data_IF_811260307111
#
_entry.id   IF_811260307111
#
_cell.length_a   1.000
_cell.length_b   1.000
_cell.length_c   1.000
_cell.angle_alpha   90.00
_cell.angle_beta   90.00
_cell.angle_gamma   90.00
#
_symmetry.space_group_name_H-M   'P 1'
#
loop_
_entity.id
_entity.type
_entity.pdbx_description
1 polymer ?
#
# COMPACT_ATOMS: atom_id res chain seq x y z
N UNK A 1 -27.77 39.24 71.02
CA UNK A 1 -27.81 38.50 69.87
C UNK A 1 -28.13 39.78 68.43
N UNK A 2 -27.70 38.96 67.39
CA UNK A 2 -27.07 37.07 66.95
C UNK A 2 -26.10 37.86 65.59
N UNK A 3 -24.95 37.19 65.39
CA UNK A 3 -24.39 37.56 63.77
C UNK A 3 -24.81 36.52 63.29
N UNK A 4 -25.37 36.63 62.07
CA UNK A 4 -25.94 35.49 60.81
C UNK A 4 -25.08 35.89 60.09
N UNK A 5 -24.60 34.39 59.86
CA UNK A 5 -23.56 33.78 58.90
C UNK A 5 -24.56 33.83 57.59
N UNK A 6 -23.85 34.14 56.63
CA UNK A 6 -24.30 34.07 55.17
C UNK A 6 -23.35 32.86 54.66
N UNK A 7 -24.18 31.50 54.77
CA UNK A 7 -23.08 30.62 54.21
C UNK A 7 -24.47 30.47 52.89
N UNK A 8 -23.72 30.37 52.09
CA UNK A 8 -24.34 30.23 50.55
C UNK A 8 -23.92 28.60 50.36
N UNK A 9 -25.14 28.29 50.32
CA UNK A 9 -25.31 26.89 49.97
C UNK A 9 -25.34 26.47 48.23
N UNK A 10 -23.93 25.81 47.76
CA UNK A 10 -23.75 25.51 46.72
C UNK A 10 -23.93 23.85 46.24
N UNK A 11 -25.50 24.16 45.36
CA UNK A 11 -25.93 22.93 45.08
C UNK A 11 -25.11 22.34 43.63
N UNK A 12 -23.96 22.30 43.68
CA UNK A 12 -23.72 21.69 42.36
C UNK A 12 -24.13 20.33 42.39
N UNK A 13 -24.41 20.03 41.23
CA UNK A 13 -24.96 18.66 40.77
C UNK A 13 -23.47 17.68 40.46
N UNK A 14 -22.64 17.39 40.92
CA UNK A 14 -21.50 16.60 40.58
C UNK A 14 -21.97 15.87 39.72
N UNK A 15 -22.78 14.85 39.69
CA UNK A 15 -23.59 13.99 38.45
C UNK A 15 -23.29 14.33 37.18
N UNK A 16 -24.18 16.08 36.46
CA UNK A 16 -23.95 16.71 35.69
C UNK A 16 -22.72 16.92 34.90
N UNK A 17 -21.51 17.10 35.80
CA UNK A 17 -20.00 17.29 35.68
C UNK A 17 -19.66 16.13 35.08
N UNK A 18 -20.03 14.52 35.60
CA UNK A 18 -19.17 13.73 35.16
C UNK A 18 -19.97 13.38 33.84
N UNK A 19 -21.33 13.70 33.68
CA UNK A 19 -21.61 13.25 32.52
C UNK A 19 -21.09 14.11 31.20
N UNK A 20 -21.16 15.28 31.33
CA UNK A 20 -20.23 16.07 30.71
C UNK A 20 -19.10 15.95 30.31
N UNK A 21 -18.27 15.20 30.97
CA UNK A 21 -16.72 14.67 30.83
C UNK A 21 -16.78 13.39 30.29
N UNK A 22 -17.79 12.31 30.21
CA UNK A 22 -17.68 11.72 29.38
C UNK A 22 -18.51 11.64 27.91
N UNK A 23 -19.17 12.44 28.00
CA UNK A 23 -20.14 12.98 26.92
C UNK A 23 -18.56 13.40 26.00
N UNK A 24 -18.01 14.36 26.25
CA UNK A 24 -16.85 15.08 26.12
C UNK A 24 -15.45 13.98 25.75
N UNK A 25 -15.18 13.05 26.35
CA UNK A 25 -14.77 11.97 25.95
C UNK A 25 -14.75 10.88 24.59
N UNK A 26 -16.24 10.71 25.10
CA UNK A 26 -16.99 9.84 23.42
C UNK A 26 -17.29 10.79 22.78
N UNK A 27 -17.36 12.16 22.51
CA UNK A 27 -17.32 12.61 21.27
C UNK A 27 -15.73 13.10 20.92
N UNK A 28 -14.91 13.13 21.90
CA UNK A 28 -13.35 12.98 20.55
C UNK A 28 -13.14 11.80 20.70
N UNK A 29 -13.21 10.87 21.35
CA UNK A 29 -12.82 9.48 20.79
C UNK A 29 -13.60 9.13 19.21
N UNK A 30 -14.70 9.66 19.22
CA UNK A 30 -15.43 9.58 17.69
C UNK A 30 -14.87 10.66 16.75
N UNK A 31 -14.63 11.65 17.12
CA UNK A 31 -13.94 12.46 16.33
C UNK A 31 -12.46 12.10 15.77
N UNK A 32 -11.95 11.17 16.82
CA UNK A 32 -10.43 10.93 16.37
C UNK A 32 -10.87 9.70 15.51
N UNK A 33 -11.69 9.02 15.43
CA UNK A 33 -11.72 7.79 14.86
C UNK A 33 -11.97 8.21 13.85
N UNK A 34 -13.17 9.12 13.37
CA UNK A 34 -13.62 9.57 12.28
C UNK A 34 -12.47 10.60 11.20
N UNK A 35 -11.38 11.54 12.10
CA UNK A 35 -10.67 11.74 11.37
C UNK A 35 -9.33 10.65 10.49
N UNK A 36 -9.13 9.48 10.87
CA UNK A 36 -8.59 8.46 10.95
C UNK A 36 -9.39 7.45 9.86
N UNK A 37 -10.82 7.93 9.38
CA UNK A 37 -11.57 7.62 7.94
C UNK A 37 -12.09 8.22 7.11
N UNK A 38 -11.43 9.55 7.16
CA UNK A 38 -11.24 10.27 5.96
C UNK A 38 -10.78 9.64 4.76
N UNK A 39 -11.09 8.65 4.09
CA UNK A 39 -10.07 8.12 2.90
C UNK A 39 -10.75 9.88 1.83
N UNK A 40 -9.47 10.18 1.50
CA UNK A 40 -9.69 11.22 0.49
C UNK A 40 -9.56 12.68 0.56
N UNK A 41 -9.26 13.12 1.80
CA UNK A 41 -8.42 14.81 2.28
C UNK A 41 -7.49 14.36 3.57
N UNK A 42 -6.52 15.58 2.74
CA UNK A 42 -5.06 15.70 3.00
C UNK A 42 -4.86 14.88 4.33
N UNK A 43 -3.91 13.53 4.49
CA UNK A 43 -3.56 13.24 5.40
C UNK A 43 -2.13 14.16 6.13
N UNK A 44 -1.52 14.00 7.19
CA UNK A 44 -0.49 14.50 7.71
C UNK A 44 0.41 14.24 7.42
N UNK A 45 1.57 15.02 7.39
CA UNK A 45 2.82 14.07 6.47
C UNK A 45 3.55 13.44 7.89
N UNK A 46 3.18 13.26 9.39
CA UNK A 46 3.75 12.25 10.11
C UNK A 46 2.77 10.91 9.66
N UNK A 47 1.30 11.14 9.40
CA UNK A 47 0.67 10.05 8.89
C UNK A 47 1.13 9.24 7.47
N UNK A 48 1.64 10.19 6.29
CA UNK A 48 2.27 9.98 5.15
C UNK A 48 3.62 9.28 5.55
N UNK A 49 4.77 9.14 6.25
CA UNK A 49 5.77 8.57 6.77
C UNK A 49 5.75 7.13 7.15
N UNK A 50 4.05 7.24 8.73
CA UNK A 50 4.16 5.98 8.94
C UNK A 50 3.16 5.29 8.15
N UNK A 51 2.85 5.25 7.16
CA UNK A 51 1.86 4.54 5.52
C UNK A 51 2.79 4.70 4.77
N UNK A 52 3.93 4.99 4.77
CA UNK A 52 4.84 4.58 3.62
C UNK A 52 5.68 3.33 4.44
N UNK A 53 6.09 3.75 5.63
CA UNK A 53 6.83 2.66 6.22
C UNK A 53 6.22 0.96 6.19
N UNK A 54 4.36 1.28 6.16
CA UNK A 54 3.61 -0.04 6.57
C UNK A 54 3.94 -0.43 4.69
N UNK A 55 3.75 0.18 4.15
CA UNK A 55 4.24 0.25 2.52
C UNK A 55 5.32 -0.97 2.56
N UNK A 56 6.06 0.33 2.69
CA UNK A 56 7.66 -0.78 2.40
C UNK A 56 7.61 -1.66 3.21
N UNK A 57 7.52 -1.80 4.22
CA UNK A 57 7.80 -2.92 5.38
C UNK A 57 6.80 -4.51 4.53
N UNK A 58 5.77 -4.01 3.93
CA UNK A 58 4.74 -4.99 3.62
C UNK A 58 5.66 -5.49 2.31
N UNK A 59 5.95 -4.48 1.28
CA UNK A 59 6.85 -4.71 -0.11
C UNK A 59 8.03 -6.11 0.19
N UNK A 60 8.98 -5.19 1.42
CA UNK A 60 9.95 -6.17 1.57
C UNK A 60 9.86 -7.26 1.87
N UNK A 61 9.06 -7.99 2.70
CA UNK A 61 8.50 -8.99 3.17
C UNK A 61 8.42 -10.39 1.86
N UNK A 62 7.35 -8.97 1.24
CA UNK A 62 7.21 -10.30 -0.28
C UNK A 62 8.73 -10.87 -0.69
N UNK A 63 9.86 -9.83 -0.67
CA UNK A 63 10.75 -9.53 -1.88
C UNK A 63 11.31 -10.44 -0.67
N UNK A 64 11.58 -10.42 0.60
CA UNK A 64 12.44 -11.53 1.53
C UNK A 64 11.62 -12.97 1.05
N UNK A 65 10.37 -13.32 1.12
CA UNK A 65 9.63 -14.65 1.34
C UNK A 65 10.10 -15.05 -0.22
N UNK A 66 9.87 -14.39 -1.51
CA UNK A 66 10.29 -14.72 -2.86
C UNK A 66 11.54 -15.03 -2.79
N UNK A 67 12.88 -14.18 -2.09
CA UNK A 67 14.24 -14.52 -2.24
C UNK A 67 13.84 -16.07 -1.76
N UNK A 68 13.60 -16.26 -0.18
CA UNK A 68 13.91 -17.42 0.17
C UNK A 68 12.92 -18.32 -0.32
N UNK A 69 11.83 -18.46 -0.73
CA UNK A 69 11.58 -19.59 -1.86
C UNK A 69 12.28 -19.85 -3.13
N UNK A 70 13.27 -19.27 -3.66
CA UNK A 70 14.35 -19.17 -4.33
C UNK A 70 15.26 -20.21 -3.96
N UNK A 71 15.97 -19.25 -2.82
CA UNK A 71 17.30 -19.94 -2.17
C UNK A 71 17.27 -21.04 -1.32
N UNK A 72 15.84 -21.35 -0.50
CA UNK A 72 15.69 -22.51 0.15
C UNK A 72 14.45 -23.32 -0.37
N UNK A 73 13.74 -23.28 -1.04
CA UNK A 73 12.97 -24.05 -1.72
C UNK A 73 13.17 -24.67 -3.25
N UNK A 74 14.29 -23.65 -3.48
CA UNK A 74 14.62 -24.51 -5.02
C UNK A 74 13.22 -23.75 -6.09
N UNK A 75 12.42 -22.86 -5.60
CA UNK A 75 12.00 -22.20 -6.42
C UNK A 75 12.32 -21.69 -7.54
N UNK A 76 12.30 -21.94 -8.82
CA UNK A 76 12.75 -20.72 -10.22
C UNK A 76 11.73 -19.81 -10.21
N UNK A 77 12.19 -18.79 -10.99
CA UNK A 77 11.41 -17.95 -11.29
C UNK A 77 9.43 -18.09 -11.33
N UNK A 78 9.62 -18.91 -12.98
CA UNK A 78 8.09 -19.46 -13.00
C UNK A 78 7.96 -20.21 -12.14
N UNK A 79 8.20 -20.77 -11.14
CA UNK A 79 7.55 -21.72 -9.97
C UNK A 79 6.68 -20.57 -8.70
N UNK A 80 7.06 -19.56 -9.09
CA UNK A 80 6.63 -18.13 -8.12
C UNK A 80 5.00 -17.96 -8.73
N UNK A 81 4.25 -18.58 -7.22
CA UNK A 81 2.85 -18.49 -7.42
C UNK A 81 2.05 -17.00 -6.21
N UNK A 82 1.33 -16.17 -6.37
CA UNK A 82 0.64 -15.24 -6.04
C UNK A 82 -0.89 -16.23 -6.23
N UNK A 83 -1.17 -16.91 -6.47
CA UNK A 83 -2.27 -18.06 -6.15
C UNK A 83 -2.92 -17.63 -4.95
N UNK A 84 -4.21 -17.00 -5.03
CA UNK A 84 -5.25 -17.00 -3.29
C UNK A 84 -6.24 -16.82 -4.22
N UNK A 85 -7.70 -17.36 -3.45
CA UNK A 85 -8.84 -17.17 -3.36
C UNK A 85 -9.47 -15.45 -2.67
N UNK A 86 -8.25 -14.56 -2.02
CA UNK A 86 -8.43 -13.61 -1.53
C UNK A 86 -8.48 -12.10 -2.56
N UNK A 87 -8.13 -12.50 -3.38
CA UNK A 87 -7.64 -11.52 -4.70
C UNK A 87 -8.61 -11.36 -5.70
N UNK A 88 -9.18 -10.35 -6.04
CA UNK A 88 -10.11 -10.62 -7.01
C UNK A 88 -8.99 -10.64 -8.68
N UNK A 89 -8.03 -10.28 -8.60
CA UNK A 89 -6.92 -10.98 -9.85
C UNK A 89 -6.89 -12.06 -9.98
N UNK A 90 -6.99 -12.73 -11.43
CA UNK A 90 -7.00 -14.52 -11.33
C UNK A 90 -5.23 -13.99 -11.40
N UNK A 91 -4.81 -14.90 -10.34
CA UNK A 91 -3.47 -15.50 -10.21
C UNK A 91 -3.35 -16.70 -10.58
N UNK A 92 -4.06 -17.56 -11.26
CA UNK A 92 -4.45 -19.21 -11.29
C UNK A 92 -3.17 -19.27 -12.19
N UNK A 93 -2.05 -20.07 -11.91
CA UNK A 93 -0.76 -20.93 -12.21
C UNK A 93 -0.63 -22.06 -12.85
N UNK A 94 -0.15 -22.50 -13.88
CA UNK A 94 -0.33 -23.44 -14.68
C UNK A 94 1.17 -23.76 -15.38
N UNK A 95 1.72 -25.18 -15.09
CA UNK A 95 0.90 -25.56 -13.86
C UNK A 95 1.08 -25.67 -12.69
N UNK A 96 0.11 -26.24 -11.86
CA UNK A 96 -0.51 -25.39 -10.20
C UNK A 96 1.04 -25.87 -9.58
N UNK A 97 1.49 -24.62 -9.40
CA UNK A 97 2.78 -24.29 -8.30
C UNK A 97 2.75 -25.24 -6.95
N UNK A 98 4.09 -25.91 -6.44
CA UNK A 98 4.29 -26.36 -5.31
C UNK A 98 3.83 -25.50 -4.33
N UNK A 99 3.05 -26.16 -3.09
CA UNK A 99 3.17 -25.00 -1.79
C UNK A 99 3.92 -24.46 -1.62
N UNK A 100 4.92 -25.11 -1.50
CA UNK A 100 6.45 -24.76 -1.43
C UNK A 100 7.06 -23.44 -2.09
N UNK A 101 6.17 -22.70 -3.09
CA UNK A 101 6.77 -21.74 -4.20
C UNK A 101 5.55 -20.28 -4.15
N UNK A 102 4.56 -21.16 -3.44
CA UNK A 102 3.22 -20.28 -3.10
C UNK A 102 3.03 -19.17 -1.91
N UNK A 103 3.55 -17.98 -2.49
CA UNK A 103 3.23 -17.05 -1.53
C UNK A 103 2.66 -16.47 -0.03
N UNK A 104 1.83 -16.70 -0.55
CA UNK A 104 0.42 -16.73 0.83
C UNK A 104 0.32 -18.05 1.33
N UNK A 105 1.06 -18.87 1.09
CA UNK A 105 1.23 -20.12 1.68
C UNK A 105 1.37 -20.69 2.67
N UNK A 106 1.01 -21.33 3.80
CA UNK A 106 1.84 -21.46 4.93
C UNK A 106 2.98 -22.33 4.78
N UNK A 107 3.25 -23.09 3.91
CA UNK A 107 4.68 -23.89 3.57
C UNK A 107 5.28 -22.94 2.35
N UNK A 108 5.25 -21.88 1.87
CA UNK A 108 5.87 -20.93 0.96
C UNK A 108 6.39 -20.08 1.72
N UNK A 109 5.88 -18.68 1.10
CA UNK A 109 6.27 -17.24 1.54
C UNK A 109 5.50 -16.91 2.53
N UNK A 110 4.25 -17.56 3.38
CA UNK A 110 3.83 -17.08 4.63
C UNK A 110 3.41 -15.42 4.94
N UNK A 111 3.37 -15.09 3.63
CA UNK A 111 2.89 -13.80 3.90
C UNK A 111 1.45 -13.40 3.63
N UNK A 112 1.01 -12.67 4.82
CA UNK A 112 -0.47 -12.76 5.12
C UNK A 112 -0.92 -11.95 3.87
N UNK A 113 -2.15 -11.97 2.82
CA UNK A 113 -2.64 -11.49 1.84
C UNK A 113 -3.24 -9.69 2.66
N UNK A 114 -2.68 -8.44 1.92
CA UNK A 114 -2.90 -7.36 2.55
C UNK A 114 -4.60 -7.14 1.81
N UNK A 115 -5.34 -7.46 2.44
CA UNK A 115 -6.96 -6.90 1.93
C UNK A 115 -6.87 -5.24 1.96
N UNK A 116 -6.78 -4.60 0.63
CA UNK A 116 -6.70 -3.35 0.26
C UNK A 116 -7.02 -2.36 2.13
N UNK A 117 -5.81 -2.08 2.62
CA UNK A 117 -5.78 -1.37 3.27
C UNK A 117 -7.24 0.26 3.08
N UNK A 118 -7.32 0.57 4.35
CA UNK A 118 -8.31 1.89 4.79
C UNK A 118 -8.32 2.91 3.84
N UNK A 119 -7.63 3.31 4.58
CA UNK A 119 -6.45 4.36 3.83
C UNK A 119 -6.04 4.75 2.67
N UNK A 120 -6.11 3.24 1.60
CA UNK A 120 -6.00 3.30 0.45
C UNK A 120 -7.34 3.55 -0.28
N UNK A 121 -7.26 4.89 -1.45
CA UNK A 121 -8.21 5.49 -1.88
C UNK A 121 -9.57 4.43 -2.34
N UNK A 122 -10.40 4.44 -1.64
CA UNK A 122 -11.35 3.48 -2.12
C UNK A 122 -12.96 4.29 -3.07
N UNK A 123 -12.17 5.33 -3.06
CA UNK A 123 -13.39 5.70 -4.82
C UNK A 123 -12.44 5.98 -6.21
N UNK A 124 -11.66 4.84 -5.98
CA UNK A 124 -11.26 4.42 -7.12
C UNK A 124 -12.44 3.39 -7.84
N UNK A 125 -13.46 4.09 -8.65
CA UNK A 125 -14.73 3.15 -8.97
C UNK A 125 -13.89 2.70 -10.73
N UNK A 126 -13.20 1.55 -10.38
CA UNK A 126 -12.98 0.45 -11.55
C UNK A 126 -13.93 -0.24 -12.02
N UNK A 127 -15.05 0.33 -12.59
CA UNK A 127 -16.24 -0.26 -12.92
C UNK A 127 -16.96 -1.31 -11.96
N UNK A 128 -17.25 -0.64 -10.59
CA UNK A 128 -18.58 -1.39 -10.06
C UNK A 128 -17.71 -2.87 -9.54
N UNK A 129 -16.87 -2.76 -9.38
CA UNK A 129 -16.02 -4.29 -8.53
C UNK A 129 -14.81 -3.38 -7.31
N UNK A 130 -15.40 -3.40 -6.22
CA UNK A 130 -14.19 -2.62 -4.85
C UNK A 130 -12.69 -3.63 -5.27
N UNK A 131 -12.21 -3.30 -6.48
CA UNK A 131 -11.26 -3.78 -7.14
C UNK A 131 -9.55 -3.29 -6.74
N UNK A 132 -9.29 -4.10 -5.63
CA UNK A 132 -7.78 -4.38 -5.57
C UNK A 132 -6.79 -3.51 -5.95
N UNK A 133 -6.51 -2.55 -5.33
CA UNK A 133 -5.77 -1.66 -5.22
C UNK A 133 -4.07 -1.52 -4.98
N UNK A 134 -4.00 -3.05 -5.70
CA UNK A 134 -2.41 -3.17 -5.71
C UNK A 134 -2.75 -4.86 -6.75
N UNK A 135 -1.11 -5.16 -7.22
CA UNK A 135 -1.01 -5.84 -8.42
C UNK A 135 0.05 -6.60 -8.58
N UNK A 136 0.77 -7.85 -9.05
CA UNK A 136 1.71 -8.11 -9.07
C UNK A 136 2.10 -8.62 -10.57
N UNK A 137 2.56 -8.17 -11.57
CA UNK A 137 2.98 -8.37 -12.56
C UNK A 137 4.34 -8.48 -12.68
N UNK A 138 4.50 -9.62 -14.06
CA UNK A 138 5.70 -9.98 -14.46
C UNK A 138 6.32 -9.92 -16.03
N UNK A 139 5.46 -8.39 -16.59
CA UNK A 139 5.42 -7.89 -18.29
C UNK A 139 6.35 -6.46 -18.27
N UNK A 140 6.94 -5.81 -17.53
CA UNK A 140 7.63 -4.76 -17.44
C UNK A 140 8.79 -5.09 -16.97
N UNK A 141 9.44 -3.92 -17.14
CA UNK A 141 11.23 -3.99 -17.00
C UNK A 141 11.47 -3.00 -16.42
N UNK A 142 12.74 -2.77 -15.89
CA UNK A 142 12.65 -1.18 -14.87
C UNK A 142 14.41 -0.84 -15.98
N UNK A 143 15.06 0.05 -16.12
CA UNK A 143 15.89 0.10 -16.99
C UNK A 143 17.46 0.45 -16.38
N UNK A 144 18.32 -0.63 -16.02
CA UNK A 144 19.65 -0.21 -15.49
C UNK A 144 19.30 -1.66 -14.10
N UNK A 145 18.10 -2.39 -13.67
CA UNK A 145 18.28 -3.23 -12.93
C UNK A 145 18.80 -4.68 -13.64
N UNK A 146 19.36 -5.71 -13.39
CA UNK A 146 19.83 -6.71 -13.72
C UNK A 146 19.82 -7.29 -15.46
N UNK A 147 18.98 -7.43 -16.00
CA UNK A 147 19.14 -7.22 -17.51
C UNK A 147 17.98 -6.43 -18.25
N UNK A 148 17.80 -6.00 -19.19
CA UNK A 148 16.41 -6.10 -19.92
C UNK A 148 15.49 -7.07 -20.34
N UNK A 149 15.28 -7.52 -18.93
CA UNK A 149 14.31 -8.59 -18.96
C UNK A 149 12.86 -8.29 -18.23
N UNK A 150 11.70 -8.54 -17.83
CA UNK A 150 10.68 -8.51 -17.25
C UNK A 150 10.98 -8.48 -15.79
N UNK A 151 10.78 -7.54 -15.06
CA UNK A 151 10.87 -7.95 -13.52
C UNK A 151 9.80 -8.81 -12.85
N UNK A 152 9.27 -8.57 -11.97
CA UNK A 152 8.54 -9.52 -10.99
C UNK A 152 8.18 -7.78 -10.03
N UNK A 153 7.46 -7.18 -10.29
CA UNK A 153 6.88 -5.88 -9.35
C UNK A 153 5.59 -5.60 -8.77
N UNK A 154 5.68 -5.52 -7.46
CA UNK A 154 4.23 -4.78 -7.20
C UNK A 154 3.71 -3.55 -7.12
N UNK A 155 2.82 -3.47 -7.63
CA UNK A 155 2.19 -2.17 -7.75
C UNK A 155 0.93 -2.08 -6.76
N UNK A 156 1.09 -0.87 -6.49
CA UNK A 156 -0.29 -0.25 -5.88
C UNK A 156 -0.55 1.10 -6.28
N UNK A 157 -1.89 1.82 -6.40
CA UNK A 157 -2.89 2.33 -7.43
C UNK A 157 -3.83 3.03 -5.99
N UNK A 158 -3.43 4.74 -6.55
CA UNK A 158 -4.63 5.49 -5.18
C UNK A 158 -4.18 5.38 -3.88
N UNK A 159 -2.48 5.76 -4.19
CA UNK A 159 -1.83 5.75 -2.39
C UNK A 159 -2.19 7.84 -2.74
N UNK A 160 -2.27 8.19 -1.18
CA UNK A 160 -1.99 9.84 -1.38
C UNK A 160 -1.05 10.27 -1.88
N UNK A 161 -0.78 11.58 -2.56
CA UNK A 161 0.48 12.40 -2.85
C UNK A 161 1.42 12.43 -2.18
N UNK A 162 1.37 13.02 -1.19
CA UNK A 162 1.98 12.81 0.31
C UNK A 162 2.61 11.40 0.39
N UNK A 163 1.94 10.50 0.31
CA UNK A 163 2.64 9.29 0.59
C UNK A 163 3.57 9.02 -0.53
N UNK A 164 3.23 9.11 -1.68
CA UNK A 164 3.65 8.55 -3.28
C UNK A 164 5.32 9.72 -2.78
N UNK A 165 5.07 11.31 -2.67
CA UNK A 165 6.31 12.31 -2.14
C UNK A 165 6.88 11.56 -0.86
N UNK A 166 6.97 10.86 -0.19
CA UNK A 166 7.91 10.35 0.69
C UNK A 166 8.29 9.32 0.28
N UNK A 167 7.71 8.23 -0.73
CA UNK A 167 8.10 7.14 -1.45
C UNK A 167 9.37 7.47 -1.85
N UNK A 168 9.21 8.51 -3.11
CA UNK A 168 10.00 9.59 -3.42
C UNK A 168 11.76 9.64 -3.33
N UNK A 169 10.73 10.63 -2.28
CA UNK A 169 12.00 10.69 -1.41
C UNK A 169 12.99 10.04 -0.28
N UNK A 170 12.82 8.48 -0.27
CA UNK A 170 13.26 7.65 0.09
C UNK A 170 13.68 7.15 -1.34
N UNK A 171 13.21 6.81 -2.34
CA UNK A 171 14.19 6.82 -3.52
C UNK A 171 15.25 7.27 -3.89
N UNK A 172 15.22 8.51 -3.13
CA UNK A 172 15.88 9.68 -3.88
C UNK A 172 15.89 10.21 -5.03
N UNK A 173 14.23 9.98 -5.43
CA UNK A 173 14.14 10.56 -7.09
C UNK A 173 13.18 12.18 -6.64
N UNK A 174 13.58 13.34 -6.87
CA UNK A 174 13.20 14.69 -7.18
C UNK A 174 12.67 15.48 -8.06
N UNK A 175 11.26 15.95 -7.76
CA UNK A 175 10.91 16.52 -8.51
C UNK A 175 9.80 17.71 -8.13
N UNK A 176 9.57 18.78 -8.84
CA UNK A 176 8.85 20.07 -8.62
C UNK A 176 7.56 19.72 -9.00
N UNK A 177 6.63 20.46 -7.76
CA UNK A 177 5.31 20.61 -7.23
C UNK A 177 4.51 19.36 -6.53
N UNK A 178 3.08 18.94 -6.77
CA UNK A 178 2.45 18.32 -5.78
C UNK A 178 2.35 17.16 -6.77
N UNK A 179 2.68 16.58 -8.60
CA UNK A 179 2.54 15.93 -9.46
C UNK A 179 3.66 15.26 -9.73
N UNK A 180 3.68 13.68 -9.59
CA UNK A 180 5.03 12.63 -9.25
C UNK A 180 5.08 12.86 -10.45
N UNK A 181 6.46 12.27 -10.88
CA UNK A 181 6.42 12.22 -12.48
C UNK A 181 5.68 10.81 -13.00
N UNK A 182 6.03 10.99 -14.53
CA UNK A 182 5.26 10.14 -15.37
C UNK A 182 5.84 9.22 -15.74
N UNK A 183 5.53 7.69 -15.38
CA UNK A 183 6.01 6.43 -15.11
C UNK A 183 5.36 5.90 -17.24
N UNK A 184 6.48 5.82 -17.94
CA UNK A 184 6.16 4.92 -19.46
C UNK A 184 5.28 3.52 -19.34
N UNK A 185 4.35 3.60 -19.84
CA UNK A 185 3.46 2.15 -20.10
C UNK A 185 2.42 2.70 -19.43
N UNK A 186 1.31 1.67 -19.70
CA UNK A 186 0.29 1.05 -19.12
C UNK A 186 0.15 0.26 -18.18
N UNK A 187 -0.78 1.51 -17.20
CA UNK A 187 -0.60 0.47 -16.09
C UNK A 187 -1.78 -0.82 -15.41
N UNK A 188 -2.04 -1.37 -16.92
CA UNK A 188 -2.90 -2.73 -16.48
C UNK A 188 -2.86 -3.65 -16.34
N UNK A 189 -3.56 -4.22 -14.65
CA UNK A 189 -3.01 -5.24 -14.11
C UNK A 189 -3.08 -6.65 -15.29
N UNK A 190 -2.00 -7.07 -15.35
CA UNK A 190 -1.70 -8.36 -16.23
C UNK A 190 -0.93 -9.50 -14.67
N UNK A 191 -2.07 -9.70 -14.35
CA UNK A 191 -1.82 -10.68 -13.33
C UNK A 191 -0.34 -11.91 -13.03
N UNK A 192 0.39 -11.86 -12.56
CA UNK A 192 1.62 -12.64 -12.79
C UNK A 192 1.22 -14.09 -12.41
N UNK A 193 1.05 -14.84 -13.30
CA UNK A 193 1.19 -16.53 -13.66
C UNK A 193 1.84 -17.50 -13.57
N UNK A 194 3.25 -17.05 -13.24
CA UNK A 194 4.59 -18.11 -13.41
C UNK A 194 5.43 -17.37 -14.91
N UNK A 195 4.72 -16.87 -15.53
CA UNK A 195 5.34 -16.25 -17.19
C UNK A 195 5.82 -14.82 -16.88
N UNK A 196 6.80 -14.47 -17.16
CA UNK A 196 7.21 -13.57 -17.68
C UNK A 196 7.50 -13.47 -19.11
N UNK A 197 6.28 -12.60 -19.44
CA UNK A 197 6.46 -12.02 -21.29
C UNK A 197 7.73 -11.19 -21.24
N UNK A 198 7.69 -10.59 -22.73
CA UNK A 198 8.67 -9.56 -23.29
C UNK A 198 7.97 -8.38 -22.22
N UNK A 199 9.44 -7.21 -22.10
CA UNK A 199 8.45 -6.04 -21.47
C UNK A 199 7.83 -5.28 -22.72
N UNK A 200 7.28 -5.35 -22.25
CA UNK A 200 5.99 -4.24 -23.43
C UNK A 200 6.11 -3.12 -23.25
N UNK A 201 6.67 -2.54 -21.58
CA UNK A 201 6.69 -1.02 -21.30
C UNK A 201 7.73 -1.54 -20.73
N UNK A 202 8.77 -0.34 -20.74
CA UNK A 202 10.26 -0.29 -20.14
C UNK A 202 9.99 1.26 -18.55
N UNK A 203 10.09 1.14 -17.76
CA UNK A 203 10.47 2.15 -16.71
C UNK A 203 12.03 2.65 -16.73
N UNK A 204 12.06 4.24 -17.61
CA UNK A 204 13.25 4.59 -17.79
C UNK A 204 13.27 5.90 -17.43
N UNK A 205 14.71 6.56 -17.79
CA UNK A 205 14.68 7.90 -17.32
C UNK A 205 14.58 7.77 -15.88
N UNK A 206 13.77 8.56 -15.18
CA UNK A 206 13.81 9.39 -13.81
C UNK A 206 13.75 7.47 -12.89
N UNK A 207 12.96 6.68 -13.68
CA UNK A 207 13.07 5.71 -12.53
C UNK A 207 14.56 3.97 -13.00
N UNK A 208 15.00 4.64 -13.77
CA UNK A 208 15.95 4.34 -14.40
C UNK A 208 16.50 3.51 -12.87
N UNK A 209 17.56 2.54 -12.49
CA UNK A 209 17.67 1.97 -11.58
C UNK A 209 17.23 1.76 -10.06
N UNK A 210 16.05 2.36 -10.24
CA UNK A 210 15.21 2.00 -9.28
C UNK A 210 14.41 0.93 -8.58
N UNK A 211 14.91 0.36 -7.60
CA UNK A 211 14.47 -0.86 -7.17
C UNK A 211 12.92 -0.69 -6.30
N UNK A 212 12.15 0.27 -6.28
CA UNK A 212 11.02 1.16 -5.87
C UNK A 212 10.64 3.20 -6.45
N UNK A 213 9.96 3.14 -6.25
CA UNK A 213 9.25 4.87 -6.65
C UNK A 213 7.96 4.99 -6.21
N UNK A 214 7.32 5.89 -6.60
CA UNK A 214 6.15 6.67 -7.10
C UNK A 214 6.05 7.36 -8.29
N UNK A 215 5.14 6.83 -9.20
CA UNK A 215 4.32 7.69 -10.21
C UNK A 215 3.32 7.69 -10.12
N UNK A 216 3.17 8.33 -12.10
CA UNK A 216 1.83 8.82 -12.24
C UNK A 216 1.67 8.25 -13.55
N UNK A 217 0.51 7.79 -14.01
CA UNK A 217 0.51 6.71 -15.28
C UNK A 217 -0.25 7.80 -16.43
N UNK A 218 0.50 7.84 -17.40
CA UNK A 218 -0.24 8.88 -18.52
C UNK A 218 -1.36 9.08 -18.94
N UNK A 219 -2.48 9.80 -18.54
CA UNK A 219 -4.08 9.52 -18.45
C UNK A 219 -5.01 9.37 -17.52
N UNK A 220 -3.88 9.11 -16.21
CA UNK A 220 -4.57 8.51 -14.85
C UNK A 220 -4.28 9.63 -13.62
N UNK A 221 -5.09 10.11 -13.09
CA UNK A 221 -4.65 11.03 -11.81
C UNK A 221 -4.33 10.42 -10.67
N UNK A 222 -3.91 8.71 -10.46
CA UNK A 222 -3.79 8.35 -9.68
C UNK A 222 -2.52 7.68 -9.46
N UNK A 223 -1.32 8.48 -8.72
CA UNK A 223 -0.42 7.71 -8.12
C UNK A 223 -0.27 6.80 -7.91
N UNK A 224 1.16 5.88 -8.76
CA UNK A 224 1.33 4.49 -8.25
C UNK A 224 2.30 4.15 -7.28
N UNK A 225 2.53 3.43 -6.17
CA UNK A 225 3.75 2.62 -5.57
C UNK A 225 4.01 1.66 -6.76
N UNK A 226 5.65 1.65 -6.92
CA UNK A 226 5.72 0.18 -8.05
C UNK A 226 7.16 -0.35 -7.31
N UNK A 227 7.09 -1.93 -7.12
CA UNK A 227 8.45 -2.04 -5.57
C UNK A 227 9.13 -3.61 -6.38
N UNK A 228 10.20 -3.72 -7.31
CA UNK A 228 11.11 -4.19 -7.41
C UNK A 228 10.66 -6.04 -6.48
N UNK A 229 10.48 -6.94 -6.73
CA UNK A 229 10.45 -8.01 -5.70
C UNK A 229 11.44 -9.40 -6.36
N UNK A 230 11.60 -9.53 -7.41
CA UNK A 230 12.87 -9.77 -8.14
C UNK A 230 13.24 -9.00 -9.27
N UNK A 231 14.16 -9.16 -9.10
CA UNK A 231 15.71 -8.73 -10.38
C UNK A 231 15.76 -9.81 -11.33
N UNK A 232 15.80 -9.96 -12.72
CA UNK A 232 15.97 -10.63 -13.75
C UNK A 232 17.23 -10.62 -14.69
#
# INVERSE_FOLDING_TARGET
>A
MKRKKLGTTEKGNVLFLILIAVALFAALSYAVTQSSRSGGGDISDEQAKLLTAQLLSYANNMKTAVTRMKITNGCTDADISFETDMSAYDYSHSPTAPEKCRVFHPNGGKIQYWENPDWLRSDLDFNSVKTYLWWIVGDQDIEGLGSPASELLLNFVGIDYKICREINRLAGITYSGDTPPTASGSNYAVPFKGVYTLATDSEDGTFANQSFFCSQTGGSTNPVFTFVLLER
#
